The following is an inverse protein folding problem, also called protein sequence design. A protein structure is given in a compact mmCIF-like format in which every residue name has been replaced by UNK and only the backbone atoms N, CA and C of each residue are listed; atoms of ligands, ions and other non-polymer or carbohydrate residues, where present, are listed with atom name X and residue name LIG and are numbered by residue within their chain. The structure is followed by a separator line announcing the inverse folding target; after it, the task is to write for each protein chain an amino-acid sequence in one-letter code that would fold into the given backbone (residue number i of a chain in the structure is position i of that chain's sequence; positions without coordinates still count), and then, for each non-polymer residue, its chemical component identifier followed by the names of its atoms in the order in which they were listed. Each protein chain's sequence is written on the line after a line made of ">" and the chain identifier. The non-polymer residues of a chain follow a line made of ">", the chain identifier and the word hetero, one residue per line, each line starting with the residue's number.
data_IF_590172262730
#
_entry.id   IF_590172262730
#
_cell.length_a   1.000
_cell.length_b   1.000
_cell.length_c   1.000
_cell.angle_alpha   90.00
_cell.angle_beta   90.00
_cell.angle_gamma   90.00
#
_symmetry.space_group_name_H-M   'P 1'
#
loop_
_entity.id
_entity.type
_entity.pdbx_description
1 polymer ?
#
# COMPACT_ATOMS: atom_id res chain seq x y z
N UNK A 1 -21.09 10.80 -15.33
CA UNK A 1 -20.13 11.72 -14.57
C UNK A 1 -18.78 11.20 -15.25
N UNK A 2 -17.89 12.27 -15.69
CA UNK A 2 -16.63 11.58 -16.00
C UNK A 2 -15.91 12.21 -15.06
N UNK A 3 -15.50 11.53 -14.09
CA UNK A 3 -14.32 12.26 -13.00
C UNK A 3 -13.02 12.34 -13.50
N UNK A 4 -12.53 13.69 -13.43
CA UNK A 4 -11.25 13.54 -13.93
C UNK A 4 -9.92 13.96 -12.59
N UNK A 5 -10.21 14.08 -11.61
CA UNK A 5 -9.10 14.58 -10.50
C UNK A 5 -9.78 14.16 -9.03
N UNK A 6 -8.79 14.03 -7.75
CA UNK A 6 -9.09 14.21 -6.72
C UNK A 6 -9.31 15.84 -6.39
N UNK A 7 -10.64 15.78 -6.01
CA UNK A 7 -10.97 17.61 -5.06
C UNK A 7 -10.42 17.55 -3.74
N UNK A 8 -9.88 16.64 -3.06
CA UNK A 8 -10.61 16.78 -1.45
C UNK A 8 -9.54 15.44 -1.25
N UNK A 9 -8.40 16.38 0.13
CA UNK A 9 -7.20 15.81 0.84
C UNK A 9 -8.14 15.40 2.61
N UNK A 10 -8.47 14.18 2.78
CA UNK A 10 -8.62 13.88 4.35
C UNK A 10 -6.80 14.06 4.94
N UNK A 11 -6.36 15.12 5.77
CA UNK A 11 -4.97 15.23 6.12
C UNK A 11 -5.18 15.58 8.05
N UNK A 12 -4.02 14.57 8.17
CA UNK A 12 -3.69 14.53 9.90
C UNK A 12 -2.64 14.45 9.67
N UNK A 13 -1.79 15.01 10.59
CA UNK A 13 -0.03 15.27 10.58
C UNK A 13 -0.35 14.70 12.15
N UNK A 14 0.10 13.34 12.58
CA UNK A 14 0.76 12.97 13.47
C UNK A 14 1.62 11.45 13.44
N UNK A 15 2.73 11.77 14.23
CA UNK A 15 3.48 10.04 14.62
C UNK A 15 2.97 9.52 15.83
N UNK A 16 3.63 8.60 15.87
CA UNK A 16 3.29 8.41 17.54
C UNK A 16 4.28 9.13 18.73
N UNK A 17 5.01 9.55 18.07
CA UNK A 17 5.77 10.68 19.05
C UNK A 17 5.22 12.01 19.60
N UNK A 18 4.05 12.25 18.97
CA UNK A 18 2.96 12.66 19.32
C UNK A 18 1.89 12.17 20.53
N UNK A 19 1.84 10.70 20.38
CA UNK A 19 0.83 10.28 21.36
C UNK A 19 1.50 10.24 22.91
N UNK A 20 0.78 10.35 23.96
CA UNK A 20 0.91 10.59 25.28
C UNK A 20 2.43 9.12 25.70
N UNK A 21 3.31 9.35 26.41
CA UNK A 21 4.29 8.20 26.48
C UNK A 21 3.67 7.26 27.71
N UNK A 22 2.48 7.33 27.98
CA UNK A 22 2.06 6.25 28.37
C UNK A 22 1.38 5.22 27.30
N UNK A 23 0.82 5.70 26.10
CA UNK A 23 0.43 5.16 25.40
C UNK A 23 1.02 4.22 24.58
N UNK A 24 1.63 3.04 25.05
CA UNK A 24 2.30 2.23 24.21
C UNK A 24 0.98 0.90 23.04
N UNK A 25 0.23 1.20 23.14
CA UNK A 25 -0.72 -0.05 22.71
C UNK A 25 -1.48 0.71 21.07
N UNK A 26 -1.95 0.36 20.02
CA UNK A 26 -2.55 0.44 19.13
C UNK A 26 -2.53 1.70 18.56
N UNK A 27 -0.64 1.96 19.24
CA UNK A 27 -0.41 3.93 18.22
C UNK A 27 -0.73 3.51 16.96
N UNK A 28 -0.43 3.29 15.73
CA UNK A 28 -0.56 3.05 14.14
C UNK A 28 -1.92 3.33 14.79
N UNK A 29 -2.79 2.85 14.85
CA UNK A 29 -4.54 3.06 15.06
C UNK A 29 -4.82 4.23 15.15
N UNK A 30 -3.97 4.70 16.47
CA UNK A 30 -3.99 6.08 16.89
C UNK A 30 -4.11 7.16 16.43
N UNK A 31 -2.84 7.38 15.40
CA UNK A 31 -1.55 7.86 14.88
C UNK A 31 -2.56 7.88 13.12
N UNK A 32 -3.67 6.85 12.68
CA UNK A 32 -3.61 6.99 11.53
C UNK A 32 -4.84 8.13 11.29
N UNK A 33 -4.75 9.25 10.02
CA UNK A 33 -5.48 9.83 9.09
C UNK A 33 -6.80 9.01 9.39
N UNK A 34 -6.72 8.06 8.51
CA UNK A 34 -8.75 7.26 8.03
C UNK A 34 -8.28 5.63 8.62
N UNK A 35 -9.48 5.91 9.52
CA UNK A 35 -9.48 4.89 10.41
C UNK A 35 -10.80 3.79 9.44
N UNK A 36 -10.17 2.76 9.18
CA UNK A 36 -11.59 1.35 8.67
C UNK A 36 -11.79 -0.09 9.75
N UNK A 37 -12.55 0.51 10.58
CA UNK A 37 -13.18 -0.69 11.14
C UNK A 37 -14.19 -1.74 11.01
N UNK A 38 -15.19 -1.37 9.92
CA UNK A 38 -16.32 -1.43 9.65
C UNK A 38 -16.46 -3.42 9.79
N UNK A 39 -16.79 -4.14 10.29
CA UNK A 39 -16.81 -5.21 9.88
C UNK A 39 -17.92 -5.90 8.34
N UNK A 40 -18.54 -4.53 8.25
CA UNK A 40 -19.20 -4.74 6.60
C UNK A 40 -18.91 -4.24 5.28
N UNK A 41 -17.09 -3.74 5.93
CA UNK A 41 -16.48 -3.23 4.48
C UNK A 41 -17.29 -1.73 4.52
N UNK A 42 -15.76 -0.51 3.64
CA UNK A 42 -16.17 0.35 3.26
C UNK A 42 -15.90 0.12 1.36
N UNK A 43 -16.59 1.21 0.88
CA UNK A 43 -16.12 2.18 -0.32
C UNK A 43 -15.60 3.03 -0.17
N UNK A 44 -14.09 3.53 -1.10
CA UNK A 44 -13.92 4.37 -1.02
C UNK A 44 -13.41 5.16 -2.22
N UNK A 45 -14.27 6.04 -2.57
CA UNK A 45 -14.00 6.66 -4.24
C UNK A 45 -13.32 8.02 -3.85
N UNK A 46 -12.50 8.41 -4.55
CA UNK A 46 -12.27 10.13 -5.38
C UNK A 46 -11.77 10.44 -3.96
N UNK A 47 -11.10 9.57 -3.07
CA UNK A 47 -10.28 10.93 -1.78
C UNK A 47 -9.29 10.83 -1.89
N UNK A 48 -8.13 11.73 -1.36
CA UNK A 48 -6.66 11.45 -0.97
C UNK A 48 -6.68 11.28 0.06
N UNK A 49 -6.08 10.52 1.11
CA UNK A 49 -5.47 10.48 2.33
C UNK A 49 -4.54 10.52 2.91
N UNK A 50 -3.68 11.43 3.60
CA UNK A 50 -2.54 11.70 3.67
C UNK A 50 -1.97 11.94 5.17
N UNK A 51 -0.98 11.49 5.56
CA UNK A 51 -0.11 11.28 6.87
C UNK A 51 0.88 12.08 6.90
N UNK A 52 0.99 14.02 6.39
CA UNK A 52 2.50 14.42 5.51
C UNK A 52 3.40 14.23 6.77
N UNK A 53 3.34 13.31 7.90
CA UNK A 53 4.55 13.65 8.71
C UNK A 53 5.65 13.07 7.88
N UNK A 54 7.05 13.97 8.27
CA UNK A 54 8.32 13.82 7.60
C UNK A 54 8.82 12.34 8.55
N UNK A 55 10.17 11.88 8.03
CA UNK A 55 11.31 11.12 8.60
C UNK A 55 11.25 11.66 9.77
N UNK A 56 10.88 10.76 11.16
CA UNK A 56 11.69 10.97 12.32
C UNK A 56 12.33 9.49 13.11
N UNK A 57 13.34 9.46 13.69
CA UNK A 57 14.19 8.63 14.44
C UNK A 57 13.57 7.30 15.25
N UNK A 58 12.81 8.06 15.97
CA UNK A 58 12.22 7.36 16.86
C UNK A 58 10.65 7.78 17.17
N UNK A 59 10.13 6.69 17.28
CA UNK A 59 8.52 6.58 17.26
C UNK A 59 7.89 7.34 16.01
N UNK A 60 8.73 7.49 14.86
CA UNK A 60 8.17 7.86 14.01
C UNK A 60 6.97 7.59 12.18
N UNK A 61 6.61 6.64 13.35
CA UNK A 61 5.18 6.04 12.63
C UNK A 61 4.17 6.70 12.08
N UNK A 62 3.89 7.27 10.91
CA UNK A 62 2.76 8.45 10.70
C UNK A 62 1.80 7.16 9.41
N UNK A 63 1.02 6.71 10.47
CA UNK A 63 -0.06 6.23 8.89
C UNK A 63 -0.68 6.69 8.49
N UNK A 64 -1.53 7.27 6.99
CA UNK A 64 -2.50 7.68 6.49
C UNK A 64 -3.60 7.12 6.61
N UNK A 65 -3.64 5.35 6.30
CA UNK A 65 -4.62 4.53 6.15
C UNK A 65 -4.10 3.66 7.13
N UNK A 66 -5.34 3.23 7.89
CA UNK A 66 -5.42 1.94 8.85
C UNK A 66 -6.98 1.36 8.07
N UNK A 67 -6.30 -0.09 8.21
CA UNK A 67 -7.24 -0.91 7.68
C UNK A 67 -7.59 -1.78 8.66
N UNK A 68 -8.88 -2.71 9.48
CA UNK A 68 -8.72 -3.58 11.13
C UNK A 68 -10.47 -4.22 10.44
N UNK A 69 -10.12 -4.86 8.96
CA UNK A 69 -11.38 -5.43 8.99
C UNK A 69 -11.05 -5.89 7.53
N UNK A 70 -12.27 -7.09 6.71
CA UNK A 70 -11.97 -7.25 5.90
C UNK A 70 -12.60 -6.49 4.56
N UNK A 71 -13.02 -6.50 3.20
CA UNK A 71 -14.21 -6.52 2.38
C UNK A 71 -14.25 -4.93 2.18
N UNK A 72 -12.76 -4.28 2.44
CA UNK A 72 -12.41 -2.66 2.01
C UNK A 72 -12.20 -2.55 0.71
N UNK A 73 -12.81 -1.40 -0.08
CA UNK A 73 -12.04 -1.25 -1.75
C UNK A 73 -11.64 0.37 -1.78
N UNK A 74 -10.71 0.40 -2.65
CA UNK A 74 -10.36 2.06 -2.57
C UNK A 74 -10.26 2.17 -4.43
N UNK A 75 -10.95 3.12 -4.55
CA UNK A 75 -10.59 3.04 -5.81
C UNK A 75 -10.52 4.82 -6.29
N UNK A 76 -9.37 4.57 -6.88
CA UNK A 76 -8.64 6.58 -7.57
C UNK A 76 -8.29 7.07 -6.46
N UNK A 77 -7.91 6.41 -5.68
CA UNK A 77 -7.66 6.68 -4.32
C UNK A 77 -6.08 7.59 -4.26
N UNK A 78 -5.48 8.32 -3.29
CA UNK A 78 -3.91 8.83 -3.08
C UNK A 78 -4.18 8.37 -2.11
N UNK A 79 -3.51 7.65 -1.35
CA UNK A 79 -2.30 7.36 0.08
C UNK A 79 -1.04 7.53 0.19
N UNK A 80 -0.94 8.74 1.22
CA UNK A 80 0.45 9.25 1.28
C UNK A 80 0.40 9.45 2.87
N UNK A 81 1.72 8.10 3.04
CA UNK A 81 2.34 8.19 4.37
C UNK A 81 3.71 7.53 4.48
N UNK A 82 3.85 7.52 5.81
CA UNK A 82 5.91 6.99 6.41
C UNK A 82 5.58 6.04 7.01
N UNK A 83 6.04 4.70 6.67
CA UNK A 83 5.96 3.23 7.86
C UNK A 83 5.01 2.50 7.92
N UNK A 84 5.00 1.82 7.85
CA UNK A 84 3.90 0.46 7.77
C UNK A 84 2.90 0.71 7.45
N UNK A 85 2.82 -0.18 5.88
CA UNK A 85 1.51 -0.06 4.75
C UNK A 85 1.25 -1.62 5.29
N UNK A 86 -0.45 -1.61 4.65
CA UNK A 86 -1.52 -2.31 5.32
C UNK A 86 -1.52 -3.53 4.08
N UNK A 87 -1.65 -5.07 3.79
CA UNK A 87 -2.44 -5.53 3.21
C UNK A 87 -3.72 -5.10 2.02
N UNK A 88 -3.62 -4.58 1.14
CA UNK A 88 -4.27 -4.05 0.49
C UNK A 88 -4.41 -4.50 -1.24
N UNK A 89 -5.56 -4.46 -1.95
CA UNK A 89 -6.08 -4.72 -3.50
C UNK A 89 -5.82 -3.28 -3.64
N UNK A 90 -4.73 -2.58 -3.96
CA UNK A 90 -4.90 -1.08 -4.59
C UNK A 90 -5.06 -0.98 -6.43
N UNK A 91 -5.85 -0.47 -7.05
CA UNK A 91 -5.83 -0.79 -8.17
C UNK A 91 -6.26 1.08 -8.60
N UNK A 92 -5.67 1.41 -9.81
CA UNK A 92 -5.14 2.88 -10.13
C UNK A 92 -5.45 3.75 -9.13
N UNK A 93 -4.32 3.70 -8.23
CA UNK A 93 -3.55 4.01 -7.14
C UNK A 93 -2.39 4.94 -6.78
N UNK A 94 -2.41 5.73 -6.63
CA UNK A 94 -1.01 6.20 -6.67
C UNK A 94 -0.81 6.15 -5.04
N UNK A 95 0.57 5.38 -5.22
CA UNK A 95 1.64 5.24 -3.69
C UNK A 95 2.35 5.93 -3.49
N UNK A 96 2.84 7.21 -2.73
CA UNK A 96 3.64 8.00 -2.38
C UNK A 96 4.08 7.81 -1.53
N UNK A 97 5.73 7.52 -1.37
CA UNK A 97 6.53 6.89 -0.39
C UNK A 97 7.27 8.83 0.38
N UNK A 98 7.25 9.52 1.37
CA UNK A 98 7.24 10.84 1.93
C UNK A 98 9.02 10.64 2.64
N UNK A 99 9.69 9.38 2.25
CA UNK A 99 10.74 9.58 3.05
C UNK A 99 11.53 8.03 2.84
N UNK A 100 12.74 7.65 3.53
CA UNK A 100 13.13 6.59 3.22
C UNK A 100 11.97 5.70 3.86
N UNK A 101 11.96 4.02 3.57
CA UNK A 101 10.71 3.32 4.32
C UNK A 101 10.34 2.52 3.26
N UNK A 102 9.49 1.15 4.10
CA UNK A 102 9.27 0.36 2.97
C UNK A 102 7.39 -0.10 2.49
N UNK A 103 7.25 -0.05 1.26
CA UNK A 103 5.96 0.06 0.70
C UNK A 103 5.76 -1.43 0.27
N UNK A 104 4.34 -2.29 0.49
CA UNK A 104 4.17 -3.34 0.03
C UNK A 104 3.56 -3.18 -1.09
N UNK A 105 4.00 -3.84 -2.46
CA UNK A 105 2.97 -3.66 -3.93
C UNK A 105 2.96 -4.99 -4.74
N UNK A 106 1.43 -5.09 -4.90
CA UNK A 106 1.71 -6.03 -6.48
C UNK A 106 0.29 -5.95 -7.33
N UNK A 107 0.61 -5.60 -8.51
CA UNK A 107 -0.07 -6.82 -9.79
C UNK A 107 -1.23 -5.83 -10.28
N UNK A 108 -1.44 -6.03 -11.73
CA UNK A 108 -2.45 -5.83 -12.32
C UNK A 108 -2.91 -7.04 -13.38
N UNK A 109 -3.34 -7.17 -14.03
CA UNK A 109 -3.96 -8.28 -15.09
C UNK A 109 -4.00 -7.66 -16.24
N UNK A 110 -3.83 -6.78 -16.85
CA UNK A 110 -3.91 -5.94 -18.48
C UNK A 110 -2.60 -5.56 -18.64
N UNK A 111 -1.39 -6.10 -19.69
CA UNK A 111 -0.74 -6.02 -20.12
C UNK A 111 -0.49 -4.73 -21.12
N UNK A 112 -1.63 -4.14 -21.23
CA UNK A 112 -1.70 -2.90 -22.11
C UNK A 112 -1.74 -1.94 -21.22
N UNK A 113 -1.80 -1.79 -19.45
CA UNK A 113 -1.84 -0.95 -18.63
C UNK A 113 -0.68 -0.86 -17.82
N UNK A 114 0.17 0.42 -18.19
CA UNK A 114 1.58 0.02 -17.46
C UNK A 114 1.71 -0.30 -15.89
N UNK A 115 1.14 -1.38 -15.41
CA UNK A 115 0.84 -1.79 -14.04
C UNK A 115 2.52 -1.54 -13.22
N UNK A 116 2.82 -0.31 -12.38
CA UNK A 116 3.71 -0.17 -11.65
C UNK A 116 4.72 0.35 -12.49
N UNK A 117 5.01 1.96 -12.19
CA UNK A 117 6.31 2.80 -12.50
C UNK A 117 6.99 2.87 -11.50
N UNK A 118 8.08 2.22 -11.22
CA UNK A 118 8.88 2.19 -10.15
C UNK A 118 10.10 3.23 -9.74
N UNK A 119 9.82 4.39 -9.66
CA UNK A 119 11.18 5.55 -9.47
C UNK A 119 12.50 5.35 -9.44
N UNK A 120 13.35 5.96 -9.16
CA UNK A 120 14.52 5.86 -8.77
C UNK A 120 14.97 5.72 -7.18
N UNK A 121 13.55 5.91 -6.36
CA UNK A 121 13.25 5.92 -5.09
C UNK A 121 13.94 4.27 -4.49
N UNK A 122 13.63 3.90 -5.43
CA UNK A 122 13.65 2.17 -5.00
C UNK A 122 14.99 1.63 -4.79
N UNK A 123 15.65 1.51 -3.44
CA UNK A 123 16.62 0.71 -3.81
C UNK A 123 16.70 -0.44 -4.40
N UNK A 124 18.18 -0.83 -4.88
CA UNK A 124 17.97 -1.91 -5.71
C UNK A 124 17.98 -3.53 -5.45
N UNK A 125 18.08 -3.40 -3.96
CA UNK A 125 17.98 -4.77 -3.04
C UNK A 125 16.37 -4.90 -3.16
N UNK A 126 15.71 -3.83 -3.20
CA UNK A 126 14.19 -3.78 -3.35
C UNK A 126 13.25 -4.61 -2.10
N UNK A 127 13.57 -5.38 -1.58
CA UNK A 127 13.52 -5.80 -0.63
C UNK A 127 14.27 -5.90 0.45
N UNK A 128 13.93 -5.80 1.75
CA UNK A 128 14.83 -5.90 3.34
C UNK A 128 13.71 -6.79 4.20
N UNK A 129 14.94 -8.02 5.23
CA UNK A 129 14.80 -8.34 5.95
C UNK A 129 14.08 -7.69 7.59
N UNK A 130 13.16 -7.41 7.74
CA UNK A 130 13.13 -6.97 9.49
C UNK A 130 14.05 -6.89 10.50
N UNK A 131 14.65 -8.08 10.24
CA UNK A 131 16.00 -8.41 11.44
C UNK A 131 17.10 -9.53 10.77
N UNK A 132 18.18 -9.24 11.18
CA UNK A 132 19.23 -10.13 10.40
C UNK A 132 18.74 -11.51 10.66
N UNK A 133 18.13 -12.08 11.94
CA UNK A 133 17.33 -13.48 12.21
C UNK A 133 16.17 -13.84 11.66
N UNK A 134 15.73 -12.70 10.65
CA UNK A 134 14.28 -13.01 10.02
C UNK A 134 14.53 -14.39 8.82
N UNK A 135 13.42 -15.26 9.17
CA UNK A 135 13.20 -16.39 8.35
C UNK A 135 12.62 -16.01 7.09
N UNK A 136 13.35 -16.06 5.69
CA UNK A 136 12.75 -15.66 4.40
C UNK A 136 12.46 -16.87 3.77
N UNK A 137 12.15 -18.37 4.30
CA UNK A 137 12.20 -19.34 3.46
C UNK A 137 10.67 -19.22 3.12
N UNK A 138 9.54 -18.78 3.91
CA UNK A 138 8.13 -18.56 3.90
C UNK A 138 7.84 -17.00 3.17
N UNK A 139 8.54 -16.44 2.65
CA UNK A 139 8.35 -15.09 2.10
C UNK A 139 8.05 -15.15 0.56
N UNK A 140 6.80 -14.66 0.32
CA UNK A 140 6.35 -14.47 -1.15
C UNK A 140 6.47 -13.19 -1.35
N UNK A 141 7.53 -12.89 -1.92
CA UNK A 141 8.31 -11.27 -2.93
C UNK A 141 8.75 -11.64 -4.37
N UNK A 142 7.63 -11.27 -4.75
CA UNK A 142 8.06 -10.87 -6.50
C UNK A 142 7.39 -9.88 -7.17
N UNK A 143 7.63 -9.70 -8.18
CA UNK A 143 7.80 -8.89 -9.39
C UNK A 143 7.47 -9.23 -10.51
N UNK A 144 6.44 -8.27 -11.42
CA UNK A 144 6.56 -8.71 -12.69
C UNK A 144 6.12 -7.42 -13.38
N UNK A 145 6.71 -7.01 -14.82
CA UNK A 145 6.82 -6.28 -15.82
C UNK A 145 6.30 -4.99 -15.22
N UNK A 146 7.39 -4.39 -14.07
CA UNK A 146 7.60 -3.30 -13.85
C UNK A 146 8.21 -2.42 -14.41
N UNK A 147 7.96 -1.13 -14.49
CA UNK A 147 8.94 -0.44 -15.53
C UNK A 147 9.62 1.17 -14.63
N UNK A 148 10.39 1.98 -15.44
CA UNK A 148 10.99 3.23 -14.09
C UNK A 148 12.12 2.86 -13.79
N UNK A 149 12.92 3.66 -13.38
CA UNK A 149 14.45 3.33 -12.82
C UNK A 149 15.08 2.80 -12.28
N UNK A 150 14.04 2.09 -10.98
CA UNK A 150 13.60 1.33 -9.70
C UNK A 150 13.31 0.14 -10.25
N UNK A 151 12.84 -0.10 -11.19
CA UNK A 151 12.55 -1.74 -11.87
C UNK A 151 13.83 -2.01 -12.17
N UNK A 152 14.90 -2.04 -12.04
CA UNK A 152 16.07 -3.20 -12.54
C UNK A 152 16.37 -3.84 -11.07
N UNK A 153 16.10 -5.63 -11.38
CA UNK A 153 15.75 -6.66 -10.64
C UNK A 153 16.97 -7.19 -10.49
N UNK A 154 18.22 -6.62 -10.77
CA UNK A 154 19.77 -7.22 -11.17
C UNK A 154 20.30 -7.40 -9.55
N UNK A 155 19.91 -6.37 -8.53
CA UNK A 155 20.02 -6.39 -7.81
C UNK A 155 19.41 -6.74 -6.44
N UNK A 156 18.41 -7.98 -6.73
CA UNK A 156 17.44 -7.59 -6.00
C UNK A 156 17.78 -8.92 -4.68
N UNK A 157 17.02 -8.59 -3.23
CA UNK A 157 16.99 -9.42 -2.30
C UNK A 157 17.26 -11.04 -2.60
N UNK A 158 18.17 -11.91 -2.65
CA UNK A 158 18.45 -13.46 -3.23
C UNK A 158 16.49 -14.43 -2.74
N UNK A 159 15.87 -13.79 -1.61
CA UNK A 159 14.49 -14.16 -1.44
C UNK A 159 13.32 -13.56 -1.99
N UNK A 160 13.33 -12.89 -2.67
CA UNK A 160 12.60 -12.15 -4.09
C UNK A 160 13.07 -12.86 -5.16
N UNK A 161 12.39 -12.57 -6.29
CA UNK A 161 12.45 -12.79 -7.89
C UNK A 161 11.17 -12.13 -8.82
N UNK A 162 11.37 -12.87 -9.86
CA UNK A 162 10.58 -12.57 -11.27
C UNK A 162 9.35 -13.53 -10.93
N UNK A 163 7.80 -12.91 -11.30
CA UNK A 163 7.09 -13.86 -12.33
C UNK A 163 7.00 -14.21 -13.43
N UNK A 164 6.57 -14.64 -14.28
CA UNK A 164 6.46 -15.84 -15.55
C UNK A 164 4.82 -14.65 -16.33
N UNK A 165 4.27 -14.01 -14.94
CA UNK A 165 2.46 -13.77 -15.49
C UNK A 165 1.98 -12.78 -14.04
N UNK A 166 1.10 -12.21 -14.84
CA UNK A 166 0.43 -11.29 -13.05
C UNK A 166 -0.44 -12.64 -12.50
N UNK A 167 -0.59 -12.23 -10.95
CA UNK A 167 -1.20 -12.88 -10.52
C UNK A 167 -2.58 -12.60 -10.69
N UNK A 168 -3.49 -14.00 -10.89
CA UNK A 168 -5.46 -13.88 -10.91
C UNK A 168 -5.58 -13.34 -10.07
N UNK A 169 -6.46 -11.89 -10.12
CA UNK A 169 -7.45 -11.44 -9.58
C UNK A 169 -8.17 -12.43 -8.45
N UNK A 170 -8.68 -13.72 -9.09
CA UNK A 170 -9.52 -14.72 -8.33
C UNK A 170 -8.36 -15.66 -7.25
N UNK A 171 -7.11 -15.58 -7.29
CA UNK A 171 -6.47 -16.40 -5.93
C UNK A 171 -5.55 -15.33 -4.66
N UNK A 172 -6.49 -13.94 -5.14
CA UNK A 172 -6.07 -13.12 -4.25
C UNK A 172 -7.84 -12.77 -3.56
N UNK A 173 -8.59 -12.78 -4.14
CA UNK A 173 -10.44 -11.84 -3.77
C UNK A 173 -11.01 -13.11 -4.08
N UNK A 174 -10.86 -14.29 -4.31
CA UNK A 174 -11.80 -15.63 -4.79
C UNK A 174 -12.42 -15.48 -6.07
N UNK A 175 -12.70 -16.44 -6.33
CA UNK A 175 -13.73 -17.04 -7.86
C UNK A 175 -15.04 -15.74 -8.18
N UNK A 176 -15.72 -15.73 -6.88
CA UNK A 176 -16.63 -14.40 -6.89
C UNK A 176 -17.07 -13.17 -6.17
N UNK A 177 -15.63 -12.71 -6.61
CA UNK A 177 -15.63 -11.18 -6.04
C UNK A 177 -16.26 -10.19 -6.99
N UNK A 178 -15.89 -10.43 -8.20
CA UNK A 178 -17.32 -9.64 -9.13
C UNK A 178 -18.56 -9.69 -8.56
N UNK A 179 -18.96 -10.64 -7.79
CA UNK A 179 -20.37 -10.69 -7.24
C UNK A 179 -20.37 -9.85 -5.95
N UNK A 180 -19.17 -9.71 -5.57
CA UNK A 180 -19.30 -8.97 -3.86
C UNK A 180 -19.81 -7.60 -4.30
N UNK A 181 -20.66 -7.41 -2.94
CA UNK A 181 -20.67 -5.94 -3.01
C UNK A 181 -19.75 -4.81 -3.00
N UNK A 182 -18.51 -5.00 -2.48
CA UNK A 182 -17.22 -3.94 -2.79
C UNK A 182 -17.04 -3.91 -3.85
N UNK A 183 -17.24 -4.46 -4.78
CA UNK A 183 -16.75 -4.91 -6.33
C UNK A 183 -17.45 -3.93 -7.23
N UNK A 184 -16.64 -2.97 -8.03
CA UNK A 184 -17.09 -2.14 -8.77
C UNK A 184 -16.40 -2.23 -10.46
N UNK A 185 -16.94 -2.82 -10.93
CA UNK A 185 -16.88 -2.96 -12.28
C UNK A 185 -16.32 -1.79 -13.42
N UNK A 186 -16.59 -0.07 -12.84
CA UNK A 186 -16.40 1.06 -13.56
C UNK A 186 -15.36 1.60 -13.46
N UNK A 187 -14.20 0.66 -12.73
CA UNK A 187 -12.79 1.40 -12.09
C UNK A 187 -11.69 -0.23 -12.66
N UNK A 188 -12.26 -0.77 -13.06
CA UNK A 188 -11.41 -1.54 -14.23
C UNK A 188 -11.42 -1.49 -15.46
#
# INVERSE_FOLDING_TARGET
>A
MSYAENTVTNTQTMAQKDLAPEIKNQRNFLTSTLRLKSPSGVKIYNINVANPTGKIDELGQAIAVYVDATDHAFYRCQVIGYLDTAKAWIESCDIESTGDGWITANGNTNSSNLSHELSDVVNPAGWDTWEESTNTSSIFSKEYCNSGLGADTSMRAKFSGLLSGPVDITEILGQDYKSKWWFDSTFL
#
